data_IF_543535487148
#
_entry.id   IF_543535487148
#
_cell.length_a   1.000
_cell.length_b   1.000
_cell.length_c   1.000
_cell.angle_alpha   90.00
_cell.angle_beta   90.00
_cell.angle_gamma   90.00
#
_symmetry.space_group_name_H-M   'P 1'
#
loop_
_entity.id
_entity.type
_entity.pdbx_description
1 polymer ?
#
# COMPACT_ATOMS: atom_id res chain seq x y z
N UNK A 1 -73.33 -35.23 -37.27
CA UNK A 1 -71.64 -35.39 -37.94
C UNK A 1 -71.10 -35.66 -36.96
N UNK A 2 -70.11 -36.21 -35.90
CA UNK A 2 -69.79 -35.26 -34.80
C UNK A 2 -68.00 -35.46 -35.22
N UNK A 3 -67.39 -34.78 -35.51
CA UNK A 3 -66.04 -34.92 -35.68
C UNK A 3 -65.08 -35.16 -34.63
N UNK A 4 -64.34 -36.27 -34.35
CA UNK A 4 -63.31 -36.64 -33.10
C UNK A 4 -62.16 -35.76 -33.72
N UNK A 5 -61.97 -34.75 -32.39
CA UNK A 5 -60.43 -34.61 -32.13
C UNK A 5 -59.58 -35.12 -31.50
N UNK A 6 -58.84 -35.47 -32.22
CA UNK A 6 -58.09 -36.79 -31.43
C UNK A 6 -56.48 -36.16 -30.83
N UNK A 7 -56.68 -36.59 -29.35
CA UNK A 7 -55.90 -36.30 -28.38
C UNK A 7 -54.16 -36.39 -28.41
N UNK A 8 -54.06 -36.84 -29.87
CA UNK A 8 -52.07 -36.96 -29.87
C UNK A 8 -51.69 -35.98 -30.92
N UNK A 9 -52.06 -35.66 -31.43
CA UNK A 9 -51.84 -34.12 -31.72
C UNK A 9 -51.34 -32.56 -31.19
N UNK A 10 -51.67 -32.89 -29.99
CA UNK A 10 -51.19 -31.51 -29.50
C UNK A 10 -50.05 -31.46 -28.36
N UNK A 11 -49.56 -32.99 -28.76
CA UNK A 11 -48.19 -32.92 -27.80
C UNK A 11 -46.92 -32.58 -28.41
N UNK A 12 -47.13 -32.45 -30.00
CA UNK A 12 -45.65 -32.39 -30.63
C UNK A 12 -45.30 -31.01 -30.85
N UNK A 13 -46.20 -30.25 -29.91
CA UNK A 13 -45.97 -28.75 -30.11
C UNK A 13 -45.08 -27.70 -29.11
N UNK A 14 -45.12 -28.26 -28.15
CA UNK A 14 -44.66 -27.69 -26.87
C UNK A 14 -42.91 -28.40 -26.33
N UNK A 15 -42.67 -29.02 -27.73
CA UNK A 15 -40.57 -29.33 -27.61
C UNK A 15 -39.79 -28.52 -28.41
N UNK A 16 -39.92 -27.62 -29.02
CA UNK A 16 -39.67 -26.94 -29.59
C UNK A 16 -39.14 -25.43 -29.27
N UNK A 17 -39.75 -25.36 -28.07
CA UNK A 17 -39.61 -23.83 -27.77
C UNK A 17 -38.73 -23.53 -26.66
N UNK A 18 -38.04 -24.53 -25.85
CA UNK A 18 -38.18 -24.08 -24.12
C UNK A 18 -36.02 -24.57 -24.37
N UNK A 19 -35.67 -24.51 -25.48
CA UNK A 19 -33.99 -24.61 -25.68
C UNK A 19 -33.07 -22.76 -25.53
N UNK A 20 -34.05 -22.06 -25.22
CA UNK A 20 -33.08 -21.15 -25.67
C UNK A 20 -32.79 -20.43 -23.97
N UNK A 21 -31.77 -20.32 -23.50
CA UNK A 21 -31.40 -19.06 -22.13
C UNK A 21 -31.10 -19.70 -20.72
N UNK A 22 -30.68 -20.83 -20.44
CA UNK A 22 -30.05 -21.32 -19.59
C UNK A 22 -28.68 -21.11 -19.79
N UNK A 23 -27.74 -19.73 -20.41
CA UNK A 23 -26.78 -19.30 -19.86
C UNK A 23 -26.56 -19.30 -18.31
N UNK A 24 -26.92 -20.67 -17.85
CA UNK A 24 -26.48 -20.07 -16.53
C UNK A 24 -24.87 -19.83 -16.24
N UNK A 25 -24.73 -18.24 -15.99
CA UNK A 25 -23.70 -17.61 -15.12
C UNK A 25 -24.10 -18.81 -13.97
N UNK A 26 -22.84 -19.95 -13.94
CA UNK A 26 -22.56 -20.98 -12.59
C UNK A 26 -21.85 -19.67 -11.79
N UNK A 27 -22.37 -19.28 -11.13
CA UNK A 27 -21.95 -18.62 -9.99
C UNK A 27 -20.40 -18.64 -9.10
N UNK A 28 -19.63 -18.48 -9.58
CA UNK A 28 -18.35 -18.72 -9.38
C UNK A 28 -18.48 -18.60 -7.53
N UNK A 29 -17.98 -19.99 -7.52
CA UNK A 29 -17.79 -20.23 -5.76
C UNK A 29 -16.89 -19.34 -5.38
N UNK A 30 -17.56 -18.65 -4.13
CA UNK A 30 -16.96 -17.11 -3.66
C UNK A 30 -15.72 -17.54 -2.96
N UNK A 31 -15.06 -17.28 -3.20
CA UNK A 31 -13.60 -18.11 -2.41
C UNK A 31 -13.28 -17.02 -1.11
N UNK A 32 -13.39 -17.33 -0.28
CA UNK A 32 -12.56 -16.89 1.25
C UNK A 32 -11.08 -15.97 0.94
N UNK A 33 -10.94 -15.26 1.12
CA UNK A 33 -9.80 -14.04 0.79
C UNK A 33 -9.13 -13.59 2.00
N UNK A 34 -8.03 -13.06 2.17
CA UNK A 34 -7.30 -12.24 3.36
C UNK A 34 -6.31 -11.28 2.57
N UNK A 35 -6.37 -10.31 2.73
CA UNK A 35 -5.63 -9.08 2.73
C UNK A 35 -5.19 -8.42 3.75
N UNK A 36 -4.02 -8.52 3.89
CA UNK A 36 -3.28 -7.51 5.13
C UNK A 36 -2.59 -6.43 5.01
N UNK A 37 -2.27 -4.91 5.63
CA UNK A 37 -2.12 -3.97 5.53
C UNK A 37 -1.55 -3.31 6.97
N UNK A 38 -0.20 -2.23 7.00
CA UNK A 38 -0.03 -2.09 8.35
C UNK A 38 -0.27 -1.30 9.15
N UNK A 39 -1.13 -0.15 8.34
CA UNK A 39 -1.65 0.76 9.09
C UNK A 39 -2.97 1.86 8.67
N UNK A 40 -3.77 2.14 9.18
CA UNK A 40 -5.28 3.14 8.47
C UNK A 40 -5.06 4.10 8.53
N UNK A 41 -4.18 4.08 7.10
CA UNK A 41 -3.95 6.03 6.32
C UNK A 41 -4.19 5.25 4.93
N UNK A 42 -4.35 6.86 4.49
CA UNK A 42 -5.12 6.74 2.79
C UNK A 42 -3.84 6.09 1.89
N UNK A 43 -2.47 6.43 2.32
CA UNK A 43 -1.57 5.45 1.17
C UNK A 43 -1.77 4.01 0.86
N UNK A 44 -2.42 3.50 1.81
CA UNK A 44 -2.96 2.08 1.56
C UNK A 44 -4.55 1.99 0.57
N UNK A 45 -5.01 3.33 0.45
CA UNK A 45 -6.35 3.18 -0.36
C UNK A 45 -7.13 1.94 -1.55
N UNK A 46 -5.73 1.71 -1.86
CA UNK A 46 -6.50 0.50 -3.24
C UNK A 46 -7.51 -0.29 -2.70
N UNK A 47 -6.90 -1.21 -1.16
CA UNK A 47 -7.73 -2.19 -0.92
C UNK A 47 -9.15 -1.72 -0.03
N UNK A 48 -8.72 -0.73 0.80
CA UNK A 48 -9.98 -0.19 1.02
C UNK A 48 -10.86 0.18 -0.10
N UNK A 49 -10.64 1.20 -1.14
CA UNK A 49 -11.91 0.93 -2.44
C UNK A 49 -12.29 -0.27 -3.07
N UNK A 50 -11.01 -1.11 -3.06
CA UNK A 50 -11.36 -2.32 -3.63
C UNK A 50 -12.73 -3.05 -2.85
N UNK A 51 -12.39 -2.93 -1.33
CA UNK A 51 -13.51 -4.17 -0.63
C UNK A 51 -14.76 -3.14 -0.32
N UNK A 52 -15.04 -1.48 -0.69
CA UNK A 52 -16.03 -0.95 -0.06
C UNK A 52 -16.97 -0.77 -1.54
N UNK A 53 -15.84 -0.64 -2.57
CA UNK A 53 -16.54 -0.50 -4.15
C UNK A 53 -17.35 -1.88 -4.52
N UNK A 54 -17.01 -2.59 -3.57
CA UNK A 54 -17.14 -4.19 -4.14
C UNK A 54 -16.48 -5.33 -5.31
N UNK A 55 -15.39 -4.65 -5.60
CA UNK A 55 -14.73 -5.03 -6.41
C UNK A 55 -14.20 -7.06 -6.20
N UNK A 56 -14.08 -7.06 -4.65
CA UNK A 56 -13.54 -7.99 -4.46
C UNK A 56 -14.74 -8.98 -4.67
N UNK A 57 -15.81 -8.82 -4.47
CA UNK A 57 -17.56 -9.31 -4.22
C UNK A 57 -17.45 -9.95 -5.82
N UNK A 58 -17.32 -9.18 -6.51
CA UNK A 58 -17.49 -9.02 -8.49
C UNK A 58 -16.75 -9.70 -8.92
N UNK A 59 -15.33 -9.98 -7.99
CA UNK A 59 -14.33 -10.79 -8.60
C UNK A 59 -14.51 -12.10 -8.55
N UNK A 60 -15.43 -12.70 -7.55
CA UNK A 60 -15.24 -13.34 -6.58
C UNK A 60 -15.03 -14.05 -5.42
N UNK A 61 -14.58 -12.95 -4.56
CA UNK A 61 -13.70 -12.60 -2.95
C UNK A 61 -14.73 -12.49 -2.23
N UNK A 62 -14.66 -13.32 -1.34
CA UNK A 62 -15.10 -12.76 0.23
C UNK A 62 -13.50 -12.43 1.07
N UNK A 63 -13.41 -11.06 0.80
CA UNK A 63 -11.78 -10.81 1.00
C UNK A 63 -12.10 -9.91 2.33
N UNK A 64 -10.92 -10.37 3.47
CA UNK A 64 -11.40 -9.86 4.51
C UNK A 64 -10.08 -8.96 5.00
N UNK A 65 -9.92 -8.10 4.84
CA UNK A 65 -9.26 -6.93 5.56
C UNK A 65 -9.10 -6.82 6.58
N UNK A 66 -7.32 -7.40 7.17
CA UNK A 66 -6.33 -7.19 8.32
C UNK A 66 -5.41 -6.10 8.70
N UNK A 67 -5.55 -5.38 10.10
CA UNK A 67 -4.24 -4.65 9.95
C UNK A 67 -3.28 -5.57 10.59
N UNK A 68 -2.39 -5.27 10.14
CA UNK A 68 -0.99 -5.90 10.89
C UNK A 68 -0.58 -5.12 12.33
N UNK A 69 -0.52 -3.81 12.10
CA UNK A 69 0.01 -3.16 12.97
C UNK A 69 1.30 -2.57 12.68
N UNK A 70 2.05 -3.01 11.48
CA UNK A 70 3.39 -2.53 10.85
C UNK A 70 3.84 -3.27 9.89
N UNK A 71 4.32 -2.71 8.48
CA UNK A 71 5.41 -3.46 7.77
C UNK A 71 5.83 -4.67 7.80
N UNK A 72 6.29 -4.80 9.41
CA UNK A 72 7.19 -5.93 9.38
C UNK A 72 6.43 -6.84 9.79
N UNK A 73 5.17 -6.27 10.63
CA UNK A 73 4.21 -7.67 10.78
C UNK A 73 3.17 -7.89 9.41
N UNK A 74 2.88 -7.11 8.89
CA UNK A 74 2.24 -7.35 7.79
C UNK A 74 3.15 -8.77 7.31
N UNK A 75 4.66 -8.22 6.71
CA UNK A 75 5.31 -9.38 5.91
C UNK A 75 5.28 -10.70 6.76
N UNK A 76 5.08 -10.96 7.73
CA UNK A 76 5.34 -11.60 8.76
C UNK A 76 4.07 -12.56 8.61
N UNK A 77 3.06 -12.06 8.49
CA UNK A 77 1.13 -12.62 8.38
C UNK A 77 1.37 -13.13 7.00
N UNK A 78 1.65 -12.64 5.83
CA UNK A 78 2.43 -12.90 4.90
C UNK A 78 3.22 -14.28 4.29
N UNK A 79 4.10 -14.24 5.66
CA UNK A 79 5.10 -15.44 5.49
C UNK A 79 4.79 -16.85 6.28
N UNK A 80 3.99 -16.64 7.23
CA UNK A 80 3.47 -17.75 7.95
C UNK A 80 1.93 -18.01 7.31
N UNK A 81 1.68 -17.52 5.67
CA UNK A 81 0.21 -17.91 5.25
C UNK A 81 -0.86 -17.51 5.70
N UNK A 82 -0.98 -16.57 6.96
CA UNK A 82 -2.23 -15.98 7.45
C UNK A 82 -2.60 -14.99 6.59
N UNK A 83 -2.24 -14.57 6.10
CA UNK A 83 -3.44 -13.81 4.78
C UNK A 83 -2.43 -14.39 3.39
N UNK A 84 -3.58 -13.79 2.64
CA UNK A 84 -3.08 -14.52 0.97
C UNK A 84 -1.78 -13.40 -0.17
N UNK A 85 -2.33 -12.21 0.66
CA UNK A 85 -1.70 -10.91 -0.02
C UNK A 85 -1.84 -9.54 1.21
N UNK A 86 -0.50 -9.20 0.67
CA UNK A 86 -0.27 -8.00 1.51
C UNK A 86 -0.13 -7.14 0.71
N UNK A 87 -0.17 -5.34 1.04
CA UNK A 87 0.28 -4.16 0.76
C UNK A 87 1.15 -3.98 1.52
N UNK A 88 2.39 -2.85 1.36
CA UNK A 88 3.64 -2.88 2.14
C UNK A 88 4.86 -2.33 0.89
N UNK A 89 5.98 -1.99 1.66
CA UNK A 89 7.55 -1.47 0.90
C UNK A 89 7.50 -2.76 0.04
N UNK A 90 7.82 -2.12 -1.18
CA UNK A 90 8.59 -3.32 -2.43
C UNK A 90 9.67 -4.19 -1.80
N UNK A 91 10.59 -3.71 -0.88
CA UNK A 91 11.47 -4.72 0.05
C UNK A 91 10.51 -5.63 0.72
N UNK A 92 9.45 -6.28 0.58
CA UNK A 92 8.93 -6.81 1.97
C UNK A 92 8.67 -8.47 1.33
N UNK A 93 8.63 -8.01 0.10
CA UNK A 93 9.03 -9.85 -1.03
C UNK A 93 10.49 -10.06 -1.36
N UNK A 94 10.99 -8.97 -1.46
CA UNK A 94 12.81 -9.30 -1.27
C UNK A 94 12.80 -9.96 -0.05
N UNK A 95 12.84 -9.02 0.93
CA UNK A 95 12.85 -9.76 2.46
C UNK A 95 12.70 -11.50 2.87
N UNK A 96 11.28 -11.51 2.44
CA UNK A 96 10.78 -12.73 2.15
C UNK A 96 12.02 -14.13 1.42
N UNK A 97 11.80 -13.69 0.21
CA UNK A 97 12.83 -14.27 -0.85
C UNK A 97 14.04 -14.68 0.07
N UNK A 98 14.95 -13.44 0.67
CA UNK A 98 16.36 -13.73 1.90
C UNK A 98 16.04 -14.94 2.42
N UNK A 99 14.32 -14.60 3.21
CA UNK A 99 14.28 -16.01 3.63
C UNK A 99 13.98 -17.69 3.77
N UNK A 100 14.06 -17.71 2.61
CA UNK A 100 13.04 -18.79 2.00
C UNK A 100 12.17 -18.80 1.18
N UNK A 101 11.27 -17.58 1.20
CA UNK A 101 10.13 -17.21 0.84
C UNK A 101 9.92 -17.12 -0.71
N UNK A 102 9.76 -17.57 -1.65
CA UNK A 102 10.14 -16.81 -3.28
C UNK A 102 8.55 -15.20 -2.90
N UNK A 103 9.28 -14.36 -2.39
CA UNK A 103 8.33 -13.07 -2.32
C UNK A 103 8.06 -12.54 -3.60
N UNK A 104 6.72 -11.55 -3.84
CA UNK A 104 6.48 -11.68 -5.34
C UNK A 104 5.70 -10.26 -5.57
N UNK A 105 5.69 -8.98 -6.07
CA UNK A 105 5.39 -7.96 -6.40
C UNK A 105 4.01 -8.23 -7.34
N UNK A 106 3.19 -8.28 -7.13
CA UNK A 106 1.70 -8.22 -8.32
C UNK A 106 1.63 -6.98 -8.90
N UNK A 107 1.45 -5.66 -8.47
CA UNK A 107 1.28 -4.60 -8.49
C UNK A 107 2.18 -3.44 -7.62
N UNK A 108 2.42 -2.49 -8.16
CA UNK A 108 3.11 -1.26 -7.74
C UNK A 108 1.94 -0.36 -7.48
N UNK A 109 1.73 0.37 -6.54
CA UNK A 109 0.83 1.29 -6.14
C UNK A 109 1.32 2.74 -6.13
N UNK A 110 2.61 3.00 -6.28
CA UNK A 110 3.22 4.45 -6.36
C UNK A 110 4.63 4.20 -7.60
N UNK A 111 4.82 5.71 -8.03
CA UNK A 111 5.83 6.15 -8.82
C UNK A 111 7.25 6.21 -7.73
N UNK A 112 6.94 7.21 -6.62
CA UNK A 112 8.06 7.81 -5.66
C UNK A 112 6.92 7.50 -4.70
N UNK A 113 7.46 7.79 -3.52
CA UNK A 113 7.14 7.49 -1.52
C UNK A 113 5.87 8.58 -1.61
N UNK A 114 5.12 8.83 -0.54
CA UNK A 114 4.09 9.76 -0.76
C UNK A 114 4.41 9.60 1.05
N UNK A 115 5.16 8.96 1.67
CA UNK A 115 5.29 8.85 3.67
C UNK A 115 6.72 8.80 4.07
N UNK A 116 7.53 9.28 3.19
CA UNK A 116 8.33 10.36 4.25
C UNK A 116 8.65 11.14 4.33
N UNK A 117 7.31 11.99 4.98
CA UNK A 117 7.50 12.74 5.83
C UNK A 117 8.17 13.23 7.15
N UNK A 118 9.34 14.39 7.49
CA UNK A 118 9.27 14.56 8.61
C UNK A 118 8.85 14.97 9.83
N UNK A 119 8.30 14.71 10.47
CA UNK A 119 7.46 16.06 11.49
C UNK A 119 8.30 16.17 12.55
N UNK A 120 8.31 17.00 13.30
CA UNK A 120 9.54 17.37 14.14
C UNK A 120 8.21 17.92 15.52
N UNK A 121 8.33 17.92 16.57
CA UNK A 121 7.45 18.38 17.86
C UNK A 121 7.83 19.82 17.23
N UNK A 122 6.71 20.74 17.71
CA UNK A 122 6.39 21.82 17.31
C UNK A 122 7.34 22.89 18.19
N UNK A 123 7.37 22.12 19.55
CA UNK A 123 8.43 23.06 20.50
C UNK A 123 9.94 23.15 20.09
N UNK A 124 10.40 22.32 19.33
CA UNK A 124 11.53 21.54 18.78
C UNK A 124 11.54 23.12 17.51
N UNK A 125 10.39 23.05 17.05
CA UNK A 125 10.68 24.09 15.61
C UNK A 125 10.40 25.24 15.86
N UNK A 126 10.20 25.54 16.60
CA UNK A 126 9.88 26.98 17.72
C UNK A 126 11.13 27.72 18.31
N UNK A 127 12.32 26.67 18.65
CA UNK A 127 13.59 26.76 19.29
C UNK A 127 14.44 27.07 17.53
N UNK A 128 13.65 27.25 16.73
CA UNK A 128 14.65 27.29 15.08
C UNK A 128 15.41 25.74 14.68
N UNK A 129 14.66 24.87 15.22
CA UNK A 129 15.26 23.55 14.87
C UNK A 129 14.46 23.32 13.29
N UNK A 130 15.21 23.64 12.08
CA UNK A 130 13.95 24.35 11.03
C UNK A 130 14.56 23.13 9.97
N UNK A 131 15.29 22.37 9.83
CA UNK A 131 15.88 20.99 9.20
C UNK A 131 16.57 19.88 10.03
N UNK A 132 17.09 19.18 8.79
CA UNK A 132 17.25 17.75 9.33
C UNK A 132 18.87 18.32 9.80
N UNK A 133 19.93 18.99 9.37
CA UNK A 133 21.07 18.96 9.89
C UNK A 133 21.33 20.26 11.00
N UNK A 134 20.39 21.00 11.20
CA UNK A 134 20.06 21.55 12.60
C UNK A 134 19.18 20.52 13.61
N UNK A 135 18.28 19.70 13.11
CA UNK A 135 18.00 18.57 14.61
C UNK A 135 19.59 17.85 14.73
N UNK A 136 20.11 16.93 13.65
CA UNK A 136 20.86 16.16 14.05
C UNK A 136 22.31 16.68 14.89
N UNK A 137 22.67 18.46 14.98
CA UNK A 137 23.55 19.07 15.77
C UNK A 137 22.47 19.48 17.06
N UNK A 138 21.57 19.01 17.34
CA UNK A 138 20.93 19.66 18.33
C UNK A 138 21.19 18.21 19.26
N UNK A 139 20.84 18.34 20.66
CA UNK A 139 21.32 17.06 21.76
C UNK A 139 19.72 17.29 22.31
N UNK A 140 19.65 16.02 23.07
CA UNK A 140 18.06 16.25 23.95
C UNK A 140 18.94 16.50 25.68
N UNK A 141 18.18 16.99 26.35
CA UNK A 141 18.26 17.60 27.26
C UNK A 141 19.31 16.50 28.09
N UNK A 142 19.48 15.29 28.22
CA UNK A 142 19.54 14.33 28.52
C UNK A 142 21.35 13.93 27.61
N UNK A 143 21.51 15.02 27.16
CA UNK A 143 23.08 14.42 25.89
C UNK A 143 22.73 13.66 25.23
N UNK A 144 21.85 12.72 24.76
CA UNK A 144 21.57 11.84 23.89
C UNK A 144 21.32 12.67 22.85
N UNK A 145 21.40 11.64 21.51
CA UNK A 145 21.35 11.93 19.99
C UNK A 145 19.60 11.93 19.94
N UNK A 146 19.24 12.88 18.87
CA UNK A 146 17.65 12.85 18.50
C UNK A 146 17.22 11.74 18.42
N UNK A 147 15.83 11.52 18.64
CA UNK A 147 15.33 10.11 18.30
C UNK A 147 14.16 10.27 17.37
N UNK A 148 14.59 9.68 16.66
CA UNK A 148 13.13 9.33 15.13
C UNK A 148 12.77 8.26 15.04
N UNK A 149 11.23 8.45 14.94
CA UNK A 149 10.37 7.26 14.96
C UNK A 149 9.83 6.76 14.08
N UNK A 150 9.93 5.68 13.49
CA UNK A 150 9.02 5.09 12.80
C UNK A 150 7.98 4.20 12.77
N UNK A 151 7.17 3.67 12.21
CA UNK A 151 6.27 2.59 12.62
C UNK A 151 6.95 0.85 12.95
N UNK A 152 7.87 0.92 11.79
CA UNK A 152 8.91 -0.37 12.82
C UNK A 152 10.35 -0.30 11.73
N UNK A 153 11.27 -0.60 12.18
CA UNK A 153 12.52 -0.75 11.94
C UNK A 153 12.76 -1.53 10.78
N UNK A 154 12.96 -1.37 9.75
CA UNK A 154 13.52 -2.22 8.34
C UNK A 154 11.82 -2.12 7.64
N UNK A 155 11.21 -1.18 8.02
CA UNK A 155 9.75 -1.23 7.16
C UNK A 155 9.87 0.11 6.13
N UNK A 156 9.41 0.44 5.37
CA UNK A 156 8.72 1.64 4.25
C UNK A 156 9.66 3.25 4.92
N UNK A 157 8.93 3.28 5.95
CA UNK A 157 9.52 4.49 6.47
C UNK A 157 10.90 5.10 6.75
N UNK A 158 11.39 3.87 7.63
CA UNK A 158 12.53 3.64 7.55
C UNK A 158 13.90 3.34 7.18
N UNK A 159 13.46 2.63 5.87
CA UNK A 159 14.68 2.63 4.58
C UNK A 159 14.26 3.35 3.35
N UNK A 160 13.49 4.19 3.59
CA UNK A 160 13.52 5.60 2.57
C UNK A 160 14.36 6.49 3.39
N UNK A 161 13.53 7.38 5.33
CA UNK A 161 13.93 7.81 5.62
C UNK A 161 15.30 7.89 5.81
N UNK A 162 16.12 6.99 6.25
CA UNK A 162 17.51 6.35 6.50
C UNK A 162 18.58 6.80 5.33
N UNK A 163 17.76 6.50 3.98
CA UNK A 163 18.03 6.56 2.86
C UNK A 163 18.66 8.00 2.34
N UNK A 164 17.72 8.68 2.88
CA UNK A 164 17.62 10.41 2.94
C UNK A 164 18.93 10.80 3.94
N UNK A 165 18.61 10.60 5.03
CA UNK A 165 19.70 10.51 6.17
C UNK A 165 21.17 10.08 5.75
N UNK A 166 20.88 9.15 4.57
CA UNK A 166 22.61 8.81 4.71
C UNK A 166 23.20 9.31 3.39
N UNK A 167 22.26 9.70 2.61
CA UNK A 167 22.79 10.67 1.40
C UNK A 167 23.18 12.15 1.76
N UNK A 168 22.73 12.34 3.04
CA UNK A 168 23.13 13.74 3.86
C UNK A 168 24.46 13.91 4.61
N UNK A 169 24.76 12.61 5.17
CA UNK A 169 25.70 11.82 5.91
C UNK A 169 25.16 12.01 7.56
N UNK A 170 24.40 12.20 7.44
CA UNK A 170 23.20 12.81 9.05
C UNK A 170 22.99 10.94 9.56
N UNK A 171 22.82 10.22 8.94
CA UNK A 171 22.39 9.07 9.71
C UNK A 171 22.47 8.60 11.33
N UNK A 172 23.97 8.76 11.26
CA UNK A 172 24.55 7.78 12.07
C UNK A 172 24.18 9.04 13.12
N UNK A 173 23.61 10.33 13.48
CA UNK A 173 23.49 11.78 14.27
C UNK A 173 22.31 11.19 14.58
N UNK A 174 21.22 10.33 14.82
CA UNK A 174 20.59 10.26 15.30
C UNK A 174 20.26 8.71 15.71
N UNK A 175 18.66 8.65 16.76
CA UNK A 175 18.74 6.75 17.45
C UNK A 175 17.00 6.98 16.47
N UNK A 176 17.03 5.49 15.91
CA UNK A 176 16.25 4.92 15.41
C UNK A 176 15.47 4.19 16.19
N UNK A 177 13.99 4.81 15.87
CA UNK A 177 12.93 3.87 17.20
C UNK A 177 11.78 2.68 16.62
N UNK A 178 11.45 1.81 16.95
CA UNK A 178 9.96 1.52 16.05
C UNK A 178 8.99 1.81 17.39
N UNK A 179 7.24 2.55 16.96
CA UNK A 179 6.59 2.96 17.61
C UNK A 179 5.35 2.62 17.31
N UNK A 180 5.16 1.63 16.17
CA UNK A 180 4.25 0.74 16.15
C UNK A 180 3.05 1.12 15.19
N UNK A 181 1.70 1.35 15.60
CA UNK A 181 0.50 2.12 15.18
C UNK A 181 0.17 3.78 14.85
N UNK A 182 -0.74 4.44 14.23
CA UNK A 182 -0.85 5.35 14.07
C UNK A 182 -0.65 5.85 15.46
N UNK A 183 -2.06 5.81 16.52
CA UNK A 183 -1.85 6.44 18.02
C UNK A 183 -0.80 5.90 18.85
N UNK A 184 -0.21 4.95 18.63
CA UNK A 184 1.39 4.81 19.29
C UNK A 184 2.52 6.10 18.80
N UNK A 185 1.94 5.90 17.48
CA UNK A 185 2.93 6.79 16.55
C UNK A 185 2.95 8.34 17.47
N UNK A 186 1.54 8.97 17.17
CA UNK A 186 1.25 9.83 17.46
C UNK A 186 1.11 10.65 19.10
N UNK A 187 1.39 9.52 19.58
CA UNK A 187 1.29 9.44 21.66
C UNK A 187 2.50 9.73 21.92
N UNK A 188 3.35 8.74 21.34
CA UNK A 188 5.25 8.80 21.40
C UNK A 188 5.46 10.60 21.11
N UNK A 189 5.21 11.52 19.53
CA UNK A 189 5.53 12.69 20.12
C UNK A 189 4.92 13.32 20.14
N UNK A 190 4.14 13.62 20.93
CA UNK A 190 2.75 14.40 21.36
C UNK A 190 3.63 14.29 23.31
N UNK A 191 3.89 13.39 23.71
CA UNK A 191 4.42 13.47 25.27
C UNK A 191 6.03 13.18 24.87
N UNK A 192 6.55 13.63 23.85
CA UNK A 192 7.87 14.20 23.87
C UNK A 192 8.81 12.88 23.92
N UNK A 193 8.23 11.66 23.61
CA UNK A 193 9.20 10.72 24.04
C UNK A 193 9.91 10.47 22.51
N UNK A 194 9.48 10.60 21.97
CA UNK A 194 10.49 10.71 20.28
C UNK A 194 10.33 12.64 20.14
N UNK A 195 11.43 12.73 19.12
CA UNK A 195 11.62 14.24 18.68
C UNK A 195 11.26 14.48 17.24
N UNK A 196 11.45 13.62 16.55
CA UNK A 196 10.70 13.42 15.38
C UNK A 196 9.80 12.43 15.20
N UNK A 197 8.65 12.56 14.08
CA UNK A 197 8.14 10.80 13.82
C UNK A 197 8.14 10.81 11.89
N UNK A 198 8.56 9.86 11.14
CA UNK A 198 8.50 9.90 10.02
C UNK A 198 7.19 9.03 9.49
N UNK A 199 6.65 9.39 8.68
CA UNK A 199 5.14 8.75 8.67
C UNK A 199 4.78 10.09 7.33
N UNK A 200 3.45 9.40 7.27
CA UNK A 200 2.27 10.51 6.12
C UNK A 200 1.82 11.55 6.24
N UNK A 201 1.72 12.57 5.23
CA UNK A 201 1.13 13.93 5.20
C UNK A 201 -0.45 13.87 6.19
N UNK A 202 -1.24 12.78 6.20
CA UNK A 202 -2.02 13.20 6.80
C UNK A 202 -1.65 13.37 9.08
N UNK A 203 -0.83 12.65 8.70
CA UNK A 203 -0.46 12.77 10.46
C UNK A 203 0.53 14.00 10.17
N UNK A 204 1.08 14.56 9.73
CA UNK A 204 1.59 15.87 9.77
C UNK A 204 0.71 17.01 9.92
N UNK A 205 -0.61 16.79 8.59
CA UNK A 205 -1.46 17.53 9.10
C UNK A 205 -2.46 17.72 10.29
N UNK A 206 -2.56 16.57 10.68
CA UNK A 206 -3.42 16.23 12.30
C UNK A 206 -2.66 17.16 13.09
N UNK A 207 -0.96 16.50 12.64
CA UNK A 207 -0.59 16.97 14.23
C UNK A 207 -0.14 18.60 13.95
N UNK A 208 -0.17 19.67 13.19
CA UNK A 208 -0.05 21.30 12.27
C UNK A 208 -1.61 21.56 12.79
N UNK A 209 -2.59 20.64 13.22
CA UNK A 209 -4.05 20.89 13.17
C UNK A 209 -4.00 21.65 14.78
N UNK A 210 -3.81 20.15 15.51
CA UNK A 210 -3.76 19.96 16.69
C UNK A 210 -2.45 21.06 17.63
N UNK A 211 -1.85 21.53 16.63
CA UNK A 211 -0.63 22.43 17.58
C UNK A 211 0.60 22.11 18.20
N UNK A 212 0.66 20.68 18.17
CA UNK A 212 2.11 19.92 18.59
C UNK A 212 3.09 19.10 17.89
N UNK A 213 2.71 19.38 16.50
CA UNK A 213 3.79 18.90 15.43
C UNK A 213 4.07 19.98 14.32
N UNK A 214 5.21 19.85 13.65
CA UNK A 214 5.64 20.72 12.18
C UNK A 214 6.59 20.06 11.30
N UNK A 215 6.39 20.53 10.14
CA UNK A 215 6.83 19.60 9.05
C UNK A 215 8.38 20.02 8.98
N UNK A 216 9.45 19.08 9.07
CA UNK A 216 11.00 19.27 9.45
C UNK A 216 11.35 19.16 8.02
N UNK A 217 11.52 18.11 7.59
CA UNK A 217 11.68 17.49 5.86
C UNK A 217 10.33 17.30 5.02
N UNK A 218 10.11 17.43 3.69
CA UNK A 218 9.50 16.67 3.16
C UNK A 218 10.50 15.77 2.02
N UNK A 219 9.96 14.53 1.96
CA UNK A 219 10.50 13.61 1.70
C UNK A 219 10.55 13.21 0.17
N UNK A 220 8.78 13.60 -0.04
CA UNK A 220 7.87 13.52 -0.56
C UNK A 220 8.18 14.35 -2.07
N UNK A 221 8.00 15.46 -1.86
CA UNK A 221 8.72 16.66 -2.88
C UNK A 221 9.46 16.57 -4.09
N UNK A 222 8.67 16.90 -5.14
CA UNK A 222 9.68 15.79 -6.41
C UNK A 222 10.92 16.22 -6.43
N UNK A 223 10.74 17.72 -6.30
CA UNK A 223 12.51 18.15 -6.49
C UNK A 223 13.68 17.58 -5.57
N UNK A 224 12.79 17.24 -4.41
CA UNK A 224 13.97 16.69 -3.23
C UNK A 224 14.16 15.15 -3.61
N UNK A 225 13.37 14.08 -4.30
CA UNK A 225 12.77 12.84 -4.76
C UNK A 225 13.74 12.81 -5.67
N UNK A 226 13.58 13.86 -6.92
CA UNK A 226 14.59 13.82 -8.17
C UNK A 226 16.02 13.93 -7.61
N UNK A 227 16.38 14.86 -6.91
CA UNK A 227 17.85 14.91 -6.52
C UNK A 227 18.29 13.38 -5.71
N UNK A 228 17.76 13.18 -4.76
CA UNK A 228 18.53 11.82 -3.85
C UNK A 228 18.21 10.78 -4.58
N UNK A 229 16.92 10.59 -5.33
CA UNK A 229 16.56 9.11 -6.00
C UNK A 229 16.94 9.12 -7.09
N UNK A 230 16.54 9.95 -7.86
CA UNK A 230 16.38 10.27 -9.71
C UNK A 230 15.42 9.82 -10.73
N UNK A 231 14.26 9.67 -9.99
CA UNK A 231 12.94 9.33 -11.09
C UNK A 231 12.23 8.44 -10.40
N UNK A 232 11.55 8.02 -11.29
CA UNK A 232 10.43 6.89 -11.04
C UNK A 232 11.06 5.76 -9.85
N UNK A 233 10.59 5.35 -8.48
CA UNK A 233 10.95 4.52 -8.24
C UNK A 233 9.83 3.57 -7.04
N UNK A 234 8.99 2.24 -7.41
CA UNK A 234 8.18 1.98 -6.64
C UNK A 234 8.47 1.91 -5.33
N UNK A 235 7.77 2.39 -4.47
CA UNK A 235 8.10 2.10 -2.88
C UNK A 235 6.84 1.28 -2.15
N UNK A 236 5.37 1.32 -2.46
CA UNK A 236 4.80 0.44 -2.22
C UNK A 236 4.12 -0.64 -3.38
N UNK A 237 3.87 -1.75 -2.94
CA UNK A 237 3.21 -2.87 -4.02
C UNK A 237 2.16 -3.45 -3.29
N UNK A 238 1.35 -4.51 -3.76
CA UNK A 238 0.35 -5.23 -3.29
C UNK A 238 1.46 -6.93 -3.71
N UNK A 239 1.54 -7.06 -2.31
CA UNK A 239 2.47 -8.54 -2.79
C UNK A 239 2.29 -9.99 -2.09
N UNK A 240 2.64 -11.02 -2.18
CA UNK A 240 2.16 -12.50 -1.75
C UNK A 240 3.71 -12.98 -1.96
N UNK A 241 3.94 -14.84 -1.85
CA UNK A 241 4.69 -15.39 -2.21
C UNK A 241 4.33 -16.35 -3.19
N UNK A 242 5.42 -16.80 -3.54
CA UNK A 242 4.96 -17.91 -4.94
C UNK A 242 4.55 -19.43 -4.42
N UNK A 243 4.29 -19.77 -3.66
CA UNK A 243 3.43 -20.83 -3.01
C UNK A 243 2.04 -20.24 -3.10
N UNK A 244 1.81 -19.33 -2.28
CA UNK A 244 0.36 -18.22 -2.63
C UNK A 244 -0.16 -18.76 -4.36
N UNK A 245 0.59 -18.43 -5.17
CA UNK A 245 0.33 -18.12 -6.35
C UNK A 245 -0.38 -19.39 -6.97
N UNK A 246 0.90 -20.11 -6.61
CA UNK A 246 0.96 -21.76 -6.89
C UNK A 246 -0.47 -22.56 -6.88
N UNK A 247 -0.78 -22.31 -5.61
CA UNK A 247 -1.53 -22.86 -4.72
C UNK A 247 -3.27 -22.82 -5.52
N UNK A 248 -3.63 -21.04 -5.51
CA UNK A 248 -4.56 -21.01 -6.38
C UNK A 248 -4.46 -19.74 -7.25
N UNK A 249 -3.76 -19.99 -8.84
CA UNK A 249 -3.59 -18.71 -9.44
C UNK A 249 -4.78 -18.11 -9.97
N UNK A 250 -6.11 -18.66 -10.00
CA UNK A 250 -7.40 -17.83 -10.12
C UNK A 250 -7.78 -16.83 -9.25
N UNK A 251 -7.39 -17.47 -7.79
CA UNK A 251 -7.56 -16.27 -7.07
C UNK A 251 -6.79 -15.32 -6.73
N UNK A 252 -5.48 -15.14 -7.21
CA UNK A 252 -4.99 -13.98 -7.11
C UNK A 252 -5.07 -13.28 -8.19
N UNK A 253 -5.35 -13.95 -9.36
CA UNK A 253 -5.95 -13.13 -10.75
C UNK A 253 -7.18 -12.22 -10.09
N UNK A 254 -8.03 -12.90 -9.57
CA UNK A 254 -9.54 -12.35 -8.89
C UNK A 254 -8.80 -11.41 -7.99
N UNK A 255 -7.80 -11.09 -7.02
CA UNK A 255 -7.34 -10.19 -6.29
C UNK A 255 -6.64 -8.42 -6.79
N UNK A 256 -5.82 -9.04 -8.21
CA UNK A 256 -5.28 -8.26 -8.92
C UNK A 256 -6.28 -7.51 -9.96
N UNK A 257 -7.47 -8.43 -10.19
CA UNK A 257 -8.50 -7.35 -10.93
C UNK A 257 -9.32 -6.74 -10.11
N UNK A 258 -9.44 -6.64 -8.80
CA UNK A 258 -10.17 -6.25 -7.68
C UNK A 258 -9.36 -4.99 -7.65
N UNK A 259 -8.11 -5.08 -7.39
CA UNK A 259 -7.17 -3.98 -7.21
C UNK A 259 -6.73 -3.35 -8.28
N UNK A 260 -6.69 -3.69 -9.63
CA UNK A 260 -6.80 -2.75 -10.20
C UNK A 260 -7.91 -1.85 -10.99
N UNK A 261 -9.35 -2.65 -10.57
CA UNK A 261 -10.08 -1.77 -10.63
C UNK A 261 -10.22 -0.57 -10.07
N UNK A 262 -9.93 -0.62 -8.37
CA UNK A 262 -9.67 0.37 -7.61
C UNK A 262 -8.78 1.37 -7.54
N UNK A 263 -7.44 1.10 -8.57
CA UNK A 263 -6.69 2.01 -8.82
C UNK A 263 -7.38 2.78 -10.06
N UNK A 264 -7.95 2.41 -10.57
CA UNK A 264 -8.56 3.23 -12.04
C UNK A 264 -10.23 4.10 -11.66
N UNK A 265 -10.93 3.47 -10.66
CA UNK A 265 -11.72 4.16 -9.71
C UNK A 265 -11.27 5.45 -8.89
N UNK A 266 -9.88 4.80 -8.22
CA UNK A 266 -9.16 6.30 -7.76
C UNK A 266 -8.53 7.31 -8.51
N UNK A 267 -8.31 6.96 -9.64
CA UNK A 267 -8.26 7.66 -10.99
C UNK A 267 -9.10 9.00 -11.12
N UNK A 268 -9.97 8.18 -11.42
CA UNK A 268 -11.51 8.52 -11.92
C UNK A 268 -12.35 9.71 -10.66
N UNK A 269 -12.18 9.92 -9.64
CA UNK A 269 -12.53 10.39 -8.48
C UNK A 269 -11.68 11.63 -8.31
N UNK A 270 -12.65 12.42 -7.72
CA UNK A 270 -12.19 13.32 -6.61
C UNK A 270 -11.79 13.25 -5.26
N UNK A 271 -11.30 13.69 -4.50
CA UNK A 271 -10.34 13.29 -2.87
C UNK A 271 -10.91 13.54 -2.28
N UNK A 272 -12.31 14.05 -2.15
CA UNK A 272 -13.47 13.77 -1.06
C UNK A 272 -13.88 12.86 -1.23
N UNK A 273 -14.48 12.33 -2.89
CA UNK A 273 -15.12 11.09 -3.03
C UNK A 273 -13.98 10.33 -2.57
N UNK A 274 -12.99 9.83 -2.84
CA UNK A 274 -12.23 8.72 -2.28
C UNK A 274 -12.29 8.78 -0.64
N UNK A 275 -11.98 9.81 -0.31
CA UNK A 275 -12.52 9.96 1.37
C UNK A 275 -13.85 9.52 1.80
N UNK A 276 -14.60 9.87 1.19
CA UNK A 276 -15.89 9.20 1.53
C UNK A 276 -16.07 8.12 1.65
N UNK A 277 -15.45 7.45 0.42
CA UNK A 277 -14.94 5.83 0.48
C UNK A 277 -14.29 5.22 1.28
N UNK A 278 -13.42 5.57 1.92
CA UNK A 278 -12.46 5.06 2.85
C UNK A 278 -12.37 5.28 4.27
N UNK A 279 -13.23 7.03 4.44
CA UNK A 279 -13.36 6.63 5.73
C UNK A 279 -13.52 5.71 7.41
N UNK A 280 -14.18 5.17 6.65
CA UNK A 280 -14.22 3.70 7.78
C UNK A 280 -13.52 3.44 8.03
N UNK A 281 -12.26 3.25 7.23
CA UNK A 281 -11.00 2.94 7.88
C UNK A 281 -10.01 3.84 8.06
N UNK A 282 -9.79 4.95 7.88
CA UNK A 282 -8.86 6.35 7.75
C UNK A 282 -9.07 6.90 9.38
N UNK A 283 -9.86 6.27 10.43
CA UNK A 283 -10.68 6.70 11.81
C UNK A 283 -9.53 7.68 12.38
N UNK A 284 -8.15 7.70 12.60
CA UNK A 284 -6.94 8.11 13.42
C UNK A 284 -7.08 9.67 13.51
N UNK A 285 -6.93 10.23 12.15
CA UNK A 285 -6.95 11.37 11.92
C UNK A 285 -7.85 12.79 11.23
N UNK A 286 -7.68 13.32 11.28
CA UNK A 286 -8.93 14.42 10.57
C UNK A 286 -9.62 14.34 9.11
N UNK A 287 -10.73 14.54 8.65
CA UNK A 287 -11.30 15.08 7.42
C UNK A 287 -10.43 15.52 6.50
N UNK A 288 -9.60 16.82 6.63
CA UNK A 288 -9.18 17.44 6.10
C UNK A 288 -7.48 17.12 5.79
N UNK A 289 -6.89 16.44 6.80
CA UNK A 289 -5.53 15.66 7.12
C UNK A 289 -5.65 14.62 5.78
N UNK A 290 -6.65 13.73 5.76
CA UNK A 290 -6.81 12.74 4.98
C UNK A 290 -6.74 13.20 3.32
N UNK A 291 -7.54 14.17 2.88
CA UNK A 291 -8.31 14.37 1.83
C UNK A 291 -6.80 15.15 1.22
N UNK A 292 -6.01 15.88 1.89
CA UNK A 292 -4.50 16.81 1.73
C UNK A 292 -3.60 15.45 1.02
N UNK A 293 -3.70 14.91 2.01
CA UNK A 293 -3.01 13.19 1.70
C UNK A 293 -3.49 11.86 0.42
N UNK A 294 -4.80 11.99 0.06
CA UNK A 294 -5.47 11.33 -0.92
C UNK A 294 -4.89 12.67 -2.30
N UNK A 295 -4.72 13.98 -1.77
CA UNK A 295 -4.74 14.94 -3.17
C UNK A 295 -3.16 14.69 -3.87
N UNK A 296 -2.39 14.53 -2.66
CA UNK A 296 -0.47 14.00 -2.52
C UNK A 296 -0.70 12.74 -3.48
N UNK A 297 -1.21 11.63 -2.87
CA UNK A 297 -1.29 10.31 -3.62
C UNK A 297 -1.78 10.62 -4.80
N UNK A 298 -2.77 10.77 -5.53
CA UNK A 298 -2.95 10.98 -6.51
C UNK A 298 -1.75 11.60 -7.57
N UNK A 299 -0.82 11.97 -7.08
CA UNK A 299 -0.09 12.88 -7.89
C UNK A 299 1.46 12.03 -8.38
N UNK A 300 1.37 10.88 -6.80
CA UNK A 300 2.11 9.47 -6.96
C UNK A 300 2.15 8.75 -7.47
N UNK A 301 0.15 7.96 -7.59
CA UNK A 301 0.32 7.02 -7.93
C UNK A 301 0.50 6.17 -9.23
N UNK A 302 0.61 4.86 -9.04
CA UNK A 302 1.08 4.45 -10.78
C UNK A 302 -0.40 3.94 -10.95
N UNK A 303 -1.40 4.63 -11.97
CA UNK A 303 -1.79 4.16 -12.82
C UNK A 303 -1.65 3.19 -14.00
N UNK A 304 -0.63 3.24 -14.22
CA UNK A 304 -0.50 1.89 -14.77
C UNK A 304 0.61 0.50 -14.42
N UNK A 305 0.34 0.81 -12.56
CA UNK A 305 1.00 -0.44 -11.97
C UNK A 305 1.50 -1.09 -12.44
N UNK A 306 2.89 -0.81 -12.93
CA UNK A 306 3.70 -0.98 -13.84
C UNK A 306 5.43 -0.79 -13.18
N UNK A 307 6.32 -2.02 -13.33
CA UNK A 307 7.75 -1.90 -13.03
C UNK A 307 8.93 -1.66 -14.29
N UNK A 308 9.44 -1.05 -14.60
CA UNK A 308 9.99 -0.76 -15.67
C UNK A 308 11.43 -1.21 -15.04
N UNK A 309 12.71 -1.75 -16.21
CA UNK A 309 13.72 -1.77 -15.73
C UNK A 309 14.53 -0.95 -14.92
N UNK A 310 14.24 0.72 -15.47
CA UNK A 310 14.74 1.58 -15.13
C UNK A 310 14.37 2.04 -13.63
N UNK A 311 13.14 2.13 -13.43
CA UNK A 311 12.56 2.11 -12.05
C UNK A 311 13.66 1.35 -11.14
N UNK A 312 13.76 -0.08 -11.34
CA UNK A 312 14.12 -1.07 -10.65
C UNK A 312 15.48 -1.03 -10.45
N UNK A 313 16.09 -0.81 -11.22
CA UNK A 313 17.44 -0.68 -11.55
C UNK A 313 17.93 1.12 -10.43
N UNK A 314 17.41 2.02 -10.57
CA UNK A 314 17.29 2.63 -9.51
C UNK A 314 16.74 2.20 -7.73
N UNK A 315 15.90 1.84 -7.98
CA UNK A 315 15.80 1.49 -6.53
C UNK A 315 16.68 0.07 -5.93
N UNK A 316 17.20 -0.26 -7.15
CA UNK A 316 18.57 -1.30 -6.69
C UNK A 316 19.11 -0.73 -5.56
N UNK A 317 19.66 0.53 -5.35
CA UNK A 317 20.41 1.46 -4.70
C UNK A 317 19.91 2.06 -3.42
N UNK A 318 18.63 1.23 -3.18
CA UNK A 318 18.25 2.17 -2.00
C UNK A 318 17.76 0.47 -1.18
N UNK A 319 17.26 -0.54 -2.00
CA UNK A 319 16.54 -1.72 -2.06
C UNK A 319 17.80 -2.46 -1.27
N UNK A 320 19.18 -2.75 -1.80
CA UNK A 320 20.30 -3.99 -1.62
C UNK A 320 21.03 -2.49 -0.97
N UNK A 321 20.98 -2.34 0.01
CA UNK A 321 21.68 -1.67 1.28
C UNK A 321 22.06 -2.39 1.70
N UNK A 322 23.07 -2.56 2.75
CA UNK A 322 23.48 -3.43 3.84
C UNK A 322 22.50 -3.27 4.62
N UNK A 323 22.34 -2.21 5.11
CA UNK A 323 21.17 -2.01 6.48
C UNK A 323 19.56 -2.92 6.25
N UNK A 324 19.61 -2.99 4.97
CA UNK A 324 18.50 -3.76 4.76
C UNK A 324 18.74 -5.18 4.85
N UNK A 325 19.58 -5.40 4.87
CA UNK A 325 20.18 -7.27 4.78
C UNK A 325 19.32 -8.24 3.90
N UNK A 326 18.85 -7.49 2.52
CA UNK A 326 18.41 -8.15 1.70
C UNK A 326 19.52 -8.46 0.04
N UNK A 327 19.82 -9.56 -0.40
CA UNK A 327 20.46 -9.87 -1.44
C UNK A 327 20.29 -9.45 -2.52
N UNK A 328 20.70 -8.78 -3.28
CA UNK A 328 20.30 -8.74 -4.77
C UNK A 328 19.61 -9.44 -5.82
N UNK A 329 18.41 -9.26 -6.17
CA UNK A 329 17.47 -10.04 -6.92
C UNK A 329 17.32 -9.50 -8.06
N UNK A 330 16.82 -10.16 -9.21
CA UNK A 330 16.91 -9.45 -10.41
C UNK A 330 14.61 -9.44 -10.46
N UNK A 331 14.77 -8.42 -11.17
CA UNK A 331 13.06 -8.16 -11.72
C UNK A 331 12.51 -9.05 -11.40
N UNK A 332 13.00 -10.25 -12.26
CA UNK A 332 12.01 -11.60 -12.83
C UNK A 332 11.73 -12.56 -11.57
N UNK A 333 12.97 -12.24 -10.65
CA UNK A 333 13.16 -12.96 -9.15
C UNK A 333 11.81 -11.92 -8.52
N UNK A 334 11.52 -11.00 -8.77
CA UNK A 334 10.85 -10.47 -7.66
C UNK A 334 9.16 -10.03 -7.96
N UNK A 335 8.76 -10.16 -9.27
CA UNK A 335 7.64 -8.99 -10.29
C UNK A 335 7.15 -10.21 -10.83
N UNK A 336 5.63 -10.54 -10.57
CA UNK A 336 4.84 -11.26 -11.39
C UNK A 336 3.56 -10.72 -12.25
N UNK A 337 4.49 -9.80 -13.49
CA UNK A 337 3.21 -8.88 -14.07
C UNK A 337 2.46 -9.48 -15.00
N UNK A 338 2.12 -10.87 -15.04
CA UNK A 338 1.11 -11.64 -15.67
C UNK A 338 -0.72 -11.33 -14.97
N UNK A 339 -0.49 -11.60 -13.71
CA UNK A 339 -1.60 -10.88 -13.31
C UNK A 339 -2.25 -9.59 -13.53
N UNK A 340 -1.60 -8.61 -13.70
CA UNK A 340 -1.81 -7.02 -13.98
C UNK A 340 -2.03 -6.83 -15.35
N UNK A 341 -1.56 -7.65 -15.94
CA UNK A 341 -1.41 -7.85 -17.41
C UNK A 341 -2.72 -7.87 -17.63
N UNK A 342 -2.99 -9.45 -17.83
CA UNK A 342 -4.80 -9.49 -17.51
C UNK A 342 -5.67 -8.68 -16.82
N UNK A 343 -5.62 -8.63 -16.36
CA UNK A 343 -6.52 -7.23 -15.38
C UNK A 343 -6.62 -6.23 -16.13
N UNK A 344 -5.87 -5.57 -17.07
CA UNK A 344 -5.29 -4.35 -17.94
C UNK A 344 -6.35 -4.51 -18.90
N UNK A 345 -6.39 -5.77 -19.69
CA UNK A 345 -6.87 -6.52 -20.66
C UNK A 345 -7.85 -6.50 -20.49
N UNK A 346 -8.55 -7.42 -19.38
CA UNK A 346 -10.10 -7.53 -18.85
C UNK A 346 -10.50 -6.19 -18.55
N UNK A 347 -10.22 -5.13 -18.03
CA UNK A 347 -10.70 -4.31 -17.99
C UNK A 347 -9.51 -2.65 -18.05
N UNK A 348 -9.90 -2.24 -19.43
CA UNK A 348 -9.32 -1.38 -20.29
C UNK A 348 -9.23 -0.22 -19.19
N UNK A 349 -8.22 0.89 -19.22
CA UNK A 349 -8.33 2.05 -18.21
C UNK A 349 -9.13 3.16 -18.97
#
# INVERSE_FOLDING_TARGET
>A
MATHFNRRSALTVIAAGGAALATGRAWAEIKEGREVYPVAVPVYQTHFVADRAGFFKDAGLDCKLIQGGSGVKTREIIASSQADIGIGDITHPMQLSNHGRAGRVLAPVDTRSSSVIFIIRKDLKDQGIATLEALTAWKRPDGRKPIISVSSLGGTNHVWASYYMETMGLDDKVTWIGTGNVDTMLGSLKTKQVDVLVSSLSLLNDSVEQGWGALLFDGTNEAIWNKHIGGKVPVTSHFTVQSTIDKDPPKMQAYVTALWRATQWIKAHSPDQIYEMIEPYVGSTSRNANVLEITALQKVADFDASIDAASFARGEKIWFREMTGIKPLTIAEVVSPDFIDAARKAYPA
#
